data_IF_178018207351
#
_entry.id   IF_178018207351
#
_cell.length_a   1.000
_cell.length_b   1.000
_cell.length_c   1.000
_cell.angle_alpha   90.00
_cell.angle_beta   90.00
_cell.angle_gamma   90.00
#
_symmetry.space_group_name_H-M   'P 1'
#
loop_
_entity.id
_entity.type
_entity.pdbx_description
1 polymer ?
#
# COMPACT_ATOMS: atom_id res chain seq x y z
N UNK A 1 -15.29 -42.65 28.58
CA UNK A 1 -14.94 -41.34 28.98
C UNK A 1 -14.59 -40.82 27.73
N UNK A 2 -14.91 -39.97 27.41
CA UNK A 2 -15.07 -39.15 25.98
C UNK A 2 -14.14 -38.12 26.28
N UNK A 3 -13.27 -38.89 25.03
CA UNK A 3 -12.24 -37.20 24.38
C UNK A 3 -12.51 -36.74 23.06
N UNK A 4 -12.76 -35.63 23.85
CA UNK A 4 -13.29 -34.39 22.90
C UNK A 4 -12.17 -33.39 22.84
N UNK A 5 -11.29 -33.37 22.39
CA UNK A 5 -10.22 -32.06 22.14
C UNK A 5 -11.25 -31.29 20.88
N UNK A 6 -12.06 -30.47 21.43
CA UNK A 6 -11.97 -29.29 20.52
C UNK A 6 -10.61 -28.27 19.98
N UNK A 7 -10.23 -28.76 18.89
CA UNK A 7 -9.46 -27.97 18.12
C UNK A 7 -10.06 -26.90 17.51
N UNK A 8 -10.18 -25.32 18.16
CA UNK A 8 -10.64 -24.04 17.75
C UNK A 8 -9.30 -23.32 16.97
N UNK A 9 -9.39 -24.19 15.60
CA UNK A 9 -8.60 -23.20 14.30
C UNK A 9 -9.31 -22.01 13.85
N UNK A 10 -9.92 -20.82 14.50
CA UNK A 10 -9.74 -19.81 13.41
C UNK A 10 -9.03 -19.37 12.78
N UNK A 11 -9.11 -19.54 11.79
CA UNK A 11 -8.34 -19.35 10.53
C UNK A 11 -8.83 -17.62 10.77
N UNK A 12 -8.26 -16.24 11.18
CA UNK A 12 -8.63 -14.84 11.54
C UNK A 12 -9.33 -14.75 9.56
N UNK A 13 -9.11 -14.92 8.74
CA UNK A 13 -9.66 -14.49 7.19
C UNK A 13 -8.79 -13.47 7.06
N UNK A 14 -8.57 -12.72 5.56
CA UNK A 14 -8.27 -11.82 4.74
C UNK A 14 -8.19 -10.81 5.67
N UNK A 15 -6.51 -9.92 5.28
CA UNK A 15 -6.88 -8.60 5.73
C UNK A 15 -7.23 -7.35 4.64
N UNK A 16 -8.16 -6.96 4.65
CA UNK A 16 -9.12 -6.05 4.25
C UNK A 16 -8.08 -4.81 4.25
N UNK A 17 -7.48 -3.97 3.39
CA UNK A 17 -7.26 -2.63 3.52
C UNK A 17 -7.62 -1.56 2.12
N UNK A 18 -7.67 0.06 2.62
CA UNK A 18 -7.79 0.69 1.50
C UNK A 18 -7.57 2.18 1.50
N UNK A 19 -7.70 2.66 3.36
CA UNK A 19 -8.07 3.97 3.58
C UNK A 19 -6.51 4.16 4.16
N UNK A 20 -5.34 5.08 4.07
CA UNK A 20 -4.06 5.39 4.26
C UNK A 20 -4.68 5.92 5.88
N UNK A 21 -6.16 6.08 6.58
CA UNK A 21 -6.49 6.68 7.65
C UNK A 21 -7.11 5.99 8.80
N UNK A 22 -6.79 4.56 7.64
CA UNK A 22 -7.49 3.29 8.89
C UNK A 22 -6.35 2.88 9.84
N UNK A 23 -6.76 3.23 11.00
CA UNK A 23 -6.43 2.51 12.12
C UNK A 23 -5.63 1.32 12.62
N UNK A 24 -5.53 0.52 12.26
CA UNK A 24 -4.94 -1.20 12.11
C UNK A 24 -4.67 -1.42 10.90
N UNK A 25 -5.02 -1.11 9.34
CA UNK A 25 -4.66 -1.40 8.74
C UNK A 25 -3.84 -0.53 7.06
N UNK A 26 -3.97 0.77 7.58
CA UNK A 26 -4.09 2.10 6.70
C UNK A 26 -2.60 1.64 6.28
N UNK A 27 -1.61 1.05 7.53
CA UNK A 27 0.12 1.45 6.45
C UNK A 27 0.36 0.13 5.42
N UNK A 28 -0.65 -0.31 5.07
CA UNK A 28 -1.43 -1.00 4.01
C UNK A 28 -1.01 -0.15 2.85
N UNK A 29 -2.00 0.88 2.67
CA UNK A 29 -2.18 1.32 1.64
C UNK A 29 -1.17 2.37 1.03
N UNK A 30 -1.03 2.66 -0.45
CA UNK A 30 0.20 3.26 -1.16
C UNK A 30 -0.12 5.14 -0.71
N UNK A 31 -0.92 5.57 -0.05
CA UNK A 31 -1.74 6.95 0.32
C UNK A 31 -1.25 7.06 1.86
N UNK A 32 -0.32 5.72 2.43
CA UNK A 32 0.19 6.00 4.06
C UNK A 32 1.28 6.90 3.87
N UNK A 33 1.49 7.68 5.05
CA UNK A 33 3.13 8.72 5.09
C UNK A 33 3.33 7.94 5.00
N UNK A 34 4.52 7.47 4.92
CA UNK A 34 5.59 7.25 5.74
C UNK A 34 6.53 7.33 4.69
N UNK A 35 7.61 8.51 4.93
CA UNK A 35 8.69 8.77 4.23
C UNK A 35 9.76 7.78 4.16
N UNK A 36 10.27 6.89 2.64
CA UNK A 36 11.53 6.43 2.55
C UNK A 36 12.24 6.79 1.60
N UNK A 37 13.53 6.37 1.52
CA UNK A 37 14.37 6.36 0.82
C UNK A 37 14.69 5.48 -0.45
N UNK A 38 15.08 5.94 -1.71
CA UNK A 38 15.38 5.07 -2.88
C UNK A 38 16.25 3.92 -2.71
N UNK A 39 16.89 3.30 -3.29
CA UNK A 39 18.15 2.29 -3.36
C UNK A 39 19.42 3.06 -3.49
N UNK A 40 19.30 3.86 -3.75
CA UNK A 40 20.59 5.13 -3.94
C UNK A 40 20.68 6.05 -2.78
N UNK A 41 19.47 5.90 -2.14
CA UNK A 41 19.27 6.72 -0.93
C UNK A 41 19.83 7.99 -1.33
N UNK A 42 19.45 8.85 -2.90
CA UNK A 42 19.15 9.99 -3.17
C UNK A 42 17.91 10.54 -3.00
N UNK A 43 17.20 9.96 -3.13
CA UNK A 43 15.15 9.95 -3.54
C UNK A 43 14.89 10.14 -2.19
N UNK A 44 14.19 11.05 -1.67
CA UNK A 44 12.69 10.55 -0.55
C UNK A 44 11.86 10.87 -0.67
N UNK A 45 10.53 9.76 -1.20
CA UNK A 45 9.22 9.38 -1.13
C UNK A 45 8.51 9.49 -0.28
N UNK A 46 7.55 10.55 0.01
CA UNK A 46 6.26 10.70 1.04
C UNK A 46 5.60 9.02 1.24
N UNK A 47 4.69 8.99 0.28
CA UNK A 47 4.10 7.55 0.04
C UNK A 47 4.71 6.57 -1.23
N UNK A 48 4.21 5.15 -0.92
CA UNK A 48 4.34 4.57 -2.14
C UNK A 48 4.02 5.47 -3.43
N UNK A 49 2.71 5.82 -3.74
CA UNK A 49 1.97 6.41 -4.56
C UNK A 49 3.11 7.46 -5.35
N UNK A 50 4.05 8.46 -4.13
CA UNK A 50 4.78 9.25 -5.16
C UNK A 50 5.99 8.36 -5.55
N UNK A 51 6.09 7.56 -5.00
CA UNK A 51 7.52 6.59 -5.90
C UNK A 51 6.91 5.95 -7.02
N UNK A 52 5.26 5.99 -7.43
CA UNK A 52 4.82 4.83 -8.62
C UNK A 52 4.78 5.44 -9.14
N UNK A 53 4.05 6.88 -9.25
CA UNK A 53 4.16 7.80 -10.48
C UNK A 53 5.07 8.84 -11.10
N UNK A 54 6.26 8.56 -10.03
CA UNK A 54 7.22 9.29 -9.80
C UNK A 54 8.31 8.23 -11.30
N UNK A 55 8.55 6.95 -10.81
CA UNK A 55 8.79 6.11 -11.85
C UNK A 55 8.43 5.67 -13.00
N UNK A 56 7.09 5.99 -12.96
CA UNK A 56 6.15 6.26 -14.58
C UNK A 56 6.17 7.11 -15.26
N UNK A 57 6.75 8.49 -14.64
CA UNK A 57 6.82 9.58 -15.44
C UNK A 57 8.33 9.34 -15.90
N UNK A 58 9.30 8.74 -15.32
CA UNK A 58 10.58 8.34 -15.66
C UNK A 58 10.34 7.29 -17.05
N UNK A 59 9.37 6.32 -16.93
CA UNK A 59 9.79 5.59 -17.64
C UNK A 59 9.27 5.82 -19.16
N UNK A 60 8.55 7.17 -19.12
CA UNK A 60 8.00 7.74 -20.37
C UNK A 60 8.37 9.00 -20.64
N UNK A 61 9.53 9.11 -20.00
CA UNK A 61 10.65 10.32 -20.70
C UNK A 61 9.73 11.75 -20.34
N UNK A 62 9.14 11.89 -18.97
CA UNK A 62 8.27 13.10 -18.80
C UNK A 62 9.36 13.82 -17.40
N UNK A 63 10.08 14.24 -17.47
CA UNK A 63 11.15 14.64 -16.69
C UNK A 63 10.19 16.02 -15.57
N UNK A 64 9.60 16.71 -16.34
CA UNK A 64 8.46 17.89 -16.18
C UNK A 64 7.65 17.02 -14.79
N UNK A 65 7.36 16.25 -15.10
CA UNK A 65 6.19 15.59 -14.46
C UNK A 65 6.43 15.23 -13.02
N UNK A 66 7.78 14.26 -13.72
CA UNK A 66 8.66 13.94 -12.52
C UNK A 66 9.00 14.77 -11.30
N UNK A 67 9.80 15.56 -11.56
CA UNK A 67 9.87 16.95 -10.78
C UNK A 67 8.83 17.81 -9.85
N UNK A 68 7.66 17.47 -10.41
CA UNK A 68 6.78 17.90 -9.81
C UNK A 68 5.73 17.07 -9.06
N UNK A 69 6.23 16.00 -8.93
CA UNK A 69 5.73 14.77 -8.46
C UNK A 69 6.46 14.95 -7.14
N UNK A 70 7.66 15.16 -7.69
CA UNK A 70 8.99 15.09 -6.27
C UNK A 70 8.99 15.97 -5.10
N UNK A 71 8.02 17.56 -5.87
CA UNK A 71 7.78 18.55 -5.09
C UNK A 71 6.71 18.31 -4.05
N UNK A 72 5.73 17.76 -4.63
CA UNK A 72 4.17 17.76 -4.12
C UNK A 72 4.13 16.66 -2.70
N UNK A 73 3.03 17.23 -1.96
CA UNK A 73 2.66 16.40 -0.47
C UNK A 73 1.64 16.07 -0.82
N UNK A 74 0.86 16.54 -1.66
CA UNK A 74 -0.14 15.55 -1.25
C UNK A 74 -0.19 14.17 -2.17
N UNK A 75 -0.56 12.93 -1.79
CA UNK A 75 -0.51 11.94 -2.89
C UNK A 75 -2.16 12.06 -3.56
N UNK A 76 -2.92 12.55 -3.34
CA UNK A 76 -3.91 12.67 -4.19
C UNK A 76 -3.57 13.95 -5.58
N UNK A 77 -2.55 14.44 -5.17
CA UNK A 77 -2.42 15.65 -6.46
C UNK A 77 -1.31 14.88 -6.80
N UNK A 78 -0.21 13.86 -6.44
CA UNK A 78 0.40 13.15 -6.96
C UNK A 78 -0.10 12.24 -8.34
N UNK A 79 -1.12 11.27 -7.12
CA UNK A 79 -2.22 10.55 -8.22
C UNK A 79 -2.38 10.96 -9.95
N UNK A 80 -3.41 12.34 -9.43
CA UNK A 80 -3.45 12.93 -10.71
C UNK A 80 -2.23 13.77 -11.70
N UNK A 81 -0.96 14.03 -11.04
CA UNK A 81 0.07 14.48 -12.09
C UNK A 81 0.00 12.92 -12.80
N UNK A 82 0.17 11.79 -12.34
CA UNK A 82 -0.06 10.59 -12.96
C UNK A 82 -0.48 10.40 -13.64
N UNK A 83 -1.94 10.63 -14.08
CA UNK A 83 -2.33 10.50 -15.04
C UNK A 83 -2.00 11.52 -16.36
N UNK A 84 -1.78 12.54 -16.11
CA UNK A 84 -1.22 13.50 -17.17
C UNK A 84 0.45 13.30 -17.59
N UNK A 85 0.96 12.20 -17.28
CA UNK A 85 2.59 11.78 -17.83
C UNK A 85 2.50 11.38 -19.32
N UNK A 86 2.93 12.40 -19.96
CA UNK A 86 3.62 12.43 -21.29
C UNK A 86 3.92 11.61 -22.11
N UNK A 87 3.37 10.78 -23.48
CA UNK A 87 3.72 10.07 -23.68
C UNK A 87 3.51 8.45 -23.17
N UNK A 88 2.31 8.67 -22.56
CA UNK A 88 1.79 7.32 -21.95
C UNK A 88 1.29 6.46 -23.28
N UNK A 89 2.47 5.17 -22.51
CA UNK A 89 2.05 3.78 -23.49
C UNK A 89 1.27 2.79 -22.49
N UNK A 90 0.12 2.66 -22.64
CA UNK A 90 -0.64 1.62 -21.67
C UNK A 90 -0.07 0.18 -21.83
N UNK A 91 0.58 -0.58 -22.75
CA UNK A 91 0.75 -1.87 -22.85
C UNK A 91 2.13 -1.41 -22.74
N UNK A 92 3.45 -0.48 -22.23
CA UNK A 92 4.32 -0.31 -21.46
C UNK A 92 3.75 -0.30 -20.43
N UNK A 93 3.04 0.57 -19.96
CA UNK A 93 2.75 0.53 -18.68
C UNK A 93 2.16 -1.02 -18.19
N UNK A 94 1.48 -1.65 -18.47
CA UNK A 94 1.30 -2.56 -17.96
C UNK A 94 2.19 -3.81 -17.87
N UNK A 95 3.05 -3.81 -18.53
CA UNK A 95 4.55 -4.80 -18.22
C UNK A 95 5.38 -4.38 -17.14
N UNK A 96 5.15 -3.03 -16.83
CA UNK A 96 5.98 -2.34 -15.95
C UNK A 96 5.25 -2.38 -14.29
N UNK A 97 4.07 -2.09 -14.43
CA UNK A 97 3.80 -1.54 -12.97
C UNK A 97 3.55 -2.17 -12.29
N UNK A 98 3.50 -3.55 -11.67
CA UNK A 98 3.67 -4.63 -10.51
C UNK A 98 5.25 -4.56 -10.35
N UNK A 99 6.21 -4.41 -11.00
CA UNK A 99 7.70 -4.63 -10.57
C UNK A 99 7.65 -3.12 -10.25
N UNK A 100 7.13 -2.01 -10.91
CA UNK A 100 7.37 -0.43 -10.13
C UNK A 100 7.02 -0.55 -8.64
N UNK A 101 5.33 -1.34 -8.51
CA UNK A 101 4.55 -0.71 -7.42
C UNK A 101 5.25 -1.81 -6.24
N UNK A 102 5.67 -3.14 -6.46
CA UNK A 102 6.50 -4.16 -5.93
C UNK A 102 7.70 -3.43 -5.42
N UNK A 103 8.86 -2.52 -5.93
CA UNK A 103 9.70 -1.84 -5.68
C UNK A 103 9.35 -0.79 -4.64
N UNK A 104 8.36 -0.16 -4.77
CA UNK A 104 7.86 1.06 -4.11
C UNK A 104 7.60 0.55 -2.58
N UNK A 105 6.84 -0.95 -2.52
CA UNK A 105 6.58 -1.20 -1.47
C UNK A 105 7.43 -2.00 -0.54
N UNK A 106 8.44 -2.49 -1.67
CA UNK A 106 9.41 -2.87 -0.77
C UNK A 106 10.67 -2.41 -0.16
N UNK A 107 10.40 -1.15 -0.83
CA UNK A 107 11.66 0.35 0.19
C UNK A 107 10.90 0.97 0.98
N UNK A 108 9.40 1.60 0.57
CA UNK A 108 8.28 1.67 2.36
C UNK A 108 8.84 1.00 3.24
N UNK A 109 8.56 -0.86 3.19
CA UNK A 109 9.00 -1.59 4.05
C UNK A 109 9.93 -1.47 4.92
N UNK A 110 10.99 -1.08 4.21
CA UNK A 110 12.94 -1.66 4.61
C UNK A 110 13.34 -0.29 4.51
N UNK A 111 13.10 0.63 4.10
CA UNK A 111 13.85 2.06 3.72
C UNK A 111 13.21 3.01 4.23
N UNK A 112 12.28 3.22 5.78
CA UNK A 112 11.58 4.24 5.88
C UNK A 112 13.13 5.84 7.01
N UNK A 113 12.55 6.83 6.40
CA UNK A 113 13.30 7.27 7.24
C UNK A 113 14.01 7.12 8.44
N UNK A 114 12.60 7.14 9.73
CA UNK A 114 12.47 6.96 10.84
C UNK A 114 11.21 6.58 10.68
N UNK A 115 10.58 5.88 11.57
CA UNK A 115 9.46 5.37 12.20
C UNK A 115 8.97 5.64 13.21
N UNK A 116 9.80 6.45 14.19
CA UNK A 116 9.43 7.15 15.56
C UNK A 116 8.24 8.12 15.12
N UNK A 117 7.26 7.98 15.99
CA UNK A 117 6.31 8.86 15.79
C UNK A 117 5.30 8.82 15.14
N UNK A 118 5.60 7.40 14.31
CA UNK A 118 4.63 6.62 13.13
C UNK A 118 2.99 6.12 13.94
N UNK A 119 1.86 6.81 13.43
CA UNK A 119 1.20 6.09 13.86
C UNK A 119 -0.11 5.44 13.11
N UNK A 120 -0.72 4.53 13.41
CA UNK A 120 -1.47 3.56 13.41
C UNK A 120 -2.31 4.49 12.16
N UNK A 121 -2.24 4.36 10.79
CA UNK A 121 -3.58 5.08 10.41
C UNK A 121 -2.91 6.80 10.17
N UNK A 122 -3.08 7.20 8.70
CA UNK A 122 -2.33 9.11 8.32
C UNK A 122 -3.82 9.70 9.58
N UNK A 123 -3.02 10.81 10.09
CA UNK A 123 -4.16 11.43 10.67
C UNK A 123 -4.88 12.07 9.84
N UNK A 124 -6.22 12.29 9.58
CA UNK A 124 -7.30 13.02 8.58
C UNK A 124 -7.50 14.70 9.54
N UNK A 125 -7.45 15.37 9.22
CA UNK A 125 -7.41 16.67 9.22
C UNK A 125 -9.17 17.14 10.22
N UNK A 126 -9.73 16.06 10.41
CA UNK A 126 -10.75 16.17 11.69
C UNK A 126 -10.10 15.58 12.66
N UNK A 127 -10.00 16.15 14.03
CA UNK A 127 -9.29 15.99 14.80
C UNK A 127 -9.77 15.22 16.00
N UNK A 128 -11.27 14.70 15.74
CA UNK A 128 -11.78 13.70 16.70
C UNK A 128 -11.14 12.20 16.37
N UNK A 129 -10.12 12.11 15.49
CA UNK A 129 -9.99 10.97 14.94
C UNK A 129 -8.20 10.74 15.98
N UNK A 130 -7.90 11.68 16.49
CA UNK A 130 -6.28 11.80 17.12
C UNK A 130 -6.41 11.38 18.23
N UNK A 131 -7.59 11.05 19.13
CA UNK A 131 -7.79 10.19 20.32
C UNK A 131 -7.55 8.21 20.28
N UNK A 132 -7.86 8.08 18.62
CA UNK A 132 -8.03 6.66 18.33
C UNK A 132 -6.56 6.23 17.43
N UNK A 133 -5.76 7.09 17.57
CA UNK A 133 -4.67 6.09 16.63
C UNK A 133 -3.38 6.49 17.73
N UNK A 134 -3.17 5.05 17.01
CA UNK A 134 -1.44 4.82 18.45
C UNK A 134 -1.15 4.51 17.66
N UNK A 135 0.25 5.26 18.46
CA UNK A 135 1.74 4.85 17.43
C UNK A 135 1.71 3.32 16.78
N UNK A 136 2.78 3.15 15.51
CA UNK A 136 3.31 1.73 15.47
C UNK A 136 3.79 1.24 16.66
N UNK A 137 3.46 -0.12 16.73
CA UNK A 137 4.55 -1.21 17.30
C UNK A 137 6.31 -1.89 16.55
N UNK A 138 7.37 -1.15 16.84
CA UNK A 138 8.18 -1.57 16.53
C UNK A 138 8.46 -0.81 15.11
N UNK A 139 8.62 -1.91 13.76
CA UNK A 139 8.74 -1.41 12.28
C UNK A 139 7.64 -1.90 11.68
N UNK A 140 6.86 -0.63 10.48
CA UNK A 140 6.50 -1.29 9.20
C UNK A 140 6.68 -2.63 9.07
N UNK A 141 7.80 -2.97 8.83
CA UNK A 141 8.34 -4.42 8.26
C UNK A 141 7.57 -5.11 9.49
N UNK A 142 7.79 -5.02 10.33
CA UNK A 142 6.89 -5.96 11.76
C UNK A 142 5.52 -6.25 11.58
N UNK A 143 4.98 -4.79 11.59
CA UNK A 143 3.58 -4.75 11.03
C UNK A 143 2.97 -5.58 9.92
N UNK A 144 3.74 -5.58 8.87
CA UNK A 144 3.45 -6.44 7.59
C UNK A 144 3.61 -8.28 7.76
N UNK A 145 5.07 -8.02 8.32
CA UNK A 145 5.24 -9.41 9.13
C UNK A 145 4.10 -10.20 9.92
N UNK A 146 3.53 -9.36 10.90
CA UNK A 146 2.50 -9.60 11.68
C UNK A 146 0.97 -10.03 10.97
N UNK A 147 0.99 -9.45 9.37
CA UNK A 147 0.18 -10.55 8.63
C UNK A 147 -0.20 -12.07 8.60
N UNK A 148 1.35 -12.21 8.91
CA UNK A 148 1.45 -13.90 8.45
C UNK A 148 1.09 -14.07 7.10
N UNK A 149 0.71 -15.74 6.78
CA UNK A 149 0.36 -15.83 5.42
C UNK A 149 -1.02 -15.10 4.92
N UNK A 150 -2.32 -14.37 5.96
CA UNK A 150 -2.96 -14.56 5.59
C UNK A 150 -3.46 -13.24 3.79
N UNK A 151 -4.57 -13.57 3.55
CA UNK A 151 -4.37 -12.96 2.07
C UNK A 151 -4.88 -11.34 2.42
N UNK A 152 -4.01 -10.40 2.10
CA UNK A 152 -4.07 -8.80 1.72
C UNK A 152 -4.80 -8.52 0.69
N UNK A 153 -6.38 -7.76 0.61
CA UNK A 153 -6.93 -7.80 0.25
C UNK A 153 -7.10 -5.98 0.19
N UNK A 154 -7.03 -5.21 -1.13
CA UNK A 154 -7.19 -4.13 -1.12
C UNK A 154 -8.79 -3.61 -1.81
N UNK A 155 -9.25 -3.75 -0.78
CA UNK A 155 -10.50 -3.52 -0.46
C UNK A 155 -11.07 -2.01 -1.32
N UNK A 156 -10.58 -1.29 -1.99
CA UNK A 156 -11.00 0.16 -3.03
C UNK A 156 -12.61 -0.17 -3.80
N UNK A 157 -13.36 0.34 -3.28
CA UNK A 157 -14.64 0.49 -4.41
C UNK A 157 -14.55 0.87 -5.41
N UNK A 158 -13.45 1.78 -6.00
CA UNK A 158 -13.28 2.42 -7.06
C UNK A 158 -12.31 1.72 -7.84
N UNK A 159 -11.17 1.08 -7.45
CA UNK A 159 -10.47 -0.05 -8.28
C UNK A 159 -10.21 -1.25 -8.22
N UNK A 160 -10.65 -1.90 -9.50
CA UNK A 160 -10.39 -3.02 -9.71
C UNK A 160 -9.76 -3.51 -10.53
N UNK A 161 -8.09 -2.69 -10.50
CA UNK A 161 -7.18 -3.47 -11.01
C UNK A 161 -6.26 -3.53 -9.91
N UNK A 162 -5.59 -2.37 -9.04
CA UNK A 162 -4.98 -2.52 -8.03
C UNK A 162 -5.77 -2.92 -6.53
N UNK A 163 -6.91 -2.98 -6.51
CA UNK A 163 -7.74 -3.24 -5.56
C UNK A 163 -8.80 -4.54 -6.27
N UNK A 164 -9.95 -5.09 -5.45
CA UNK A 164 -10.96 -5.83 -5.53
C UNK A 164 -12.13 -5.13 -6.24
N UNK A 165 -12.54 -3.54 -6.32
CA UNK A 165 -13.18 -2.77 -6.53
C UNK A 165 -14.72 -3.03 -5.83
N UNK A 166 -14.33 -3.71 -4.28
CA UNK A 166 -15.69 -3.84 -3.29
C UNK A 166 -14.94 -3.09 -2.30
N UNK A 167 -15.98 -2.88 -1.27
CA UNK A 167 -15.09 -2.38 0.33
C UNK A 167 -15.18 -4.04 0.83
N UNK A 168 -14.70 -3.86 2.26
CA UNK A 168 -14.48 -4.92 3.13
C UNK A 168 -15.25 -5.53 3.52
N UNK A 169 -16.37 -5.12 3.63
CA UNK A 169 -17.95 -5.11 4.56
C UNK A 169 -18.48 -5.99 2.83
N UNK A 170 -19.04 -5.54 2.01
CA UNK A 170 -19.36 -6.39 0.63
C UNK A 170 -18.30 -7.70 -0.19
N UNK A 171 -17.46 -7.83 0.04
CA UNK A 171 -15.86 -8.33 -0.29
C UNK A 171 -16.30 -9.85 -0.41
N UNK A 172 -16.33 -10.31 0.52
CA UNK A 172 -17.21 -11.82 0.56
C UNK A 172 -17.85 -12.17 -0.55
N UNK A 173 -19.11 -11.28 -0.45
CA UNK A 173 -20.10 -11.76 -1.15
C UNK A 173 -20.14 -11.60 -2.78
N UNK A 174 -19.18 -10.97 -2.81
CA UNK A 174 -19.09 -10.53 -4.60
C UNK A 174 -17.33 -10.89 -4.58
N UNK A 175 -17.14 -12.11 -4.38
CA UNK A 175 -15.91 -12.98 -4.67
C UNK A 175 -15.72 -13.24 -6.14
N UNK A 176 -16.53 -13.80 -6.70
CA UNK A 176 -16.52 -13.71 -8.06
C UNK A 176 -16.32 -12.58 -8.86
N UNK A 177 -16.41 -11.34 -8.34
CA UNK A 177 -17.17 -10.84 -9.65
C UNK A 177 -15.20 -9.41 -8.99
N UNK A 178 -14.57 -10.06 -8.28
CA UNK A 178 -13.44 -8.95 -7.46
C UNK A 178 -12.56 -8.61 -8.80
N UNK A 179 -11.88 -7.36 -8.82
CA UNK A 179 -10.97 -7.25 -9.77
C UNK A 179 -9.73 -7.68 -9.62
N UNK A 180 -8.40 -7.37 -10.03
CA UNK A 180 -6.94 -8.27 -9.81
C UNK A 180 -6.63 -7.88 -8.96
N UNK A 181 -6.83 -7.12 -7.79
CA UNK A 181 -6.40 -7.09 -6.27
C UNK A 181 -4.99 -7.15 -6.35
N UNK A 182 -4.35 -6.34 -7.08
CA UNK A 182 -3.06 -6.30 -7.70
C UNK A 182 -1.51 -5.57 -6.42
N UNK A 183 -2.56 -4.90 -5.26
CA UNK A 183 -2.03 -4.52 -4.03
C UNK A 183 -1.89 -5.42 -3.31
N UNK A 184 -2.84 -6.28 -2.77
CA UNK A 184 -2.65 -7.14 -2.12
C UNK A 184 -1.94 -8.33 -2.53
N UNK A 185 -1.37 -8.88 -4.02
CA UNK A 185 -1.09 -10.25 -4.00
C UNK A 185 0.47 -10.26 -3.62
N UNK A 186 0.54 -11.56 -2.97
CA UNK A 186 1.36 -12.30 -2.18
C UNK A 186 3.31 -11.66 -2.84
N UNK A 187 3.20 -11.70 -4.32
CA UNK A 187 4.51 -11.33 -4.56
C UNK A 187 4.66 -9.85 -4.84
N UNK A 188 4.16 -9.16 -4.22
CA UNK A 188 4.39 -7.71 -3.89
C UNK A 188 5.02 -7.42 -2.62
N UNK A 189 4.55 -8.60 -1.62
CA UNK A 189 5.32 -8.37 -0.38
C UNK A 189 6.43 -9.63 -0.03
N UNK A 190 6.59 -10.25 -1.25
CA UNK A 190 7.29 -11.82 -0.78
C UNK A 190 8.66 -11.43 -1.19
N UNK A 191 9.44 -10.21 -1.36
CA UNK A 191 10.74 -9.42 -0.78
C UNK A 191 11.19 -9.44 0.65
N UNK A 192 10.49 -10.40 1.80
CA UNK A 192 10.98 -10.50 2.75
C UNK A 192 11.10 -11.98 3.40
N UNK A 193 11.88 -12.59 3.86
CA UNK A 193 12.41 -14.14 4.12
C UNK A 193 11.27 -14.09 5.23
N UNK A 194 10.53 -15.34 4.78
CA UNK A 194 9.36 -16.15 5.92
C UNK A 194 10.25 -16.90 6.58
N UNK A 195 10.13 -16.36 7.70
CA UNK A 195 10.99 -17.43 9.07
C UNK A 195 10.53 -18.61 9.42
#
# INVERSE_FOLDING_TARGET
>A
MDTTTSSSSSDPGPVYFWRDTDPEVGYLSQWYYCPFRDDQGTKTYKTAEHYMMHQKALLFNDPDTAIQILKTASPRKVKSLGRQVKNFDEETWLKHRCAVARRGNMLKFTRAITEEGFKKGTPSGNVAADKLIRPIEGSLKDMLLSTGDRDLVEASPFDRIWGIGFRAADAEMARDAWGENLLGDAPLFAFLPIS
#
